data_IF_357650759171
#
_entry.id   IF_357650759171
#
_cell.length_a   1.000
_cell.length_b   1.000
_cell.length_c   1.000
_cell.angle_alpha   90.00
_cell.angle_beta   90.00
_cell.angle_gamma   90.00
#
_symmetry.space_group_name_H-M   'P 1'
#
loop_
_entity.id
_entity.type
_entity.pdbx_description
1 polymer ?
#
# COMPACT_ATOMS: atom_id res chain seq x y z
N UNK A 1 12.05 6.10 36.69
CA UNK A 1 13.28 7.14 36.63
C UNK A 1 12.47 8.40 35.88
N UNK A 2 12.86 9.64 36.46
CA UNK A 2 12.88 10.71 37.16
C UNK A 2 12.20 11.26 34.89
N UNK A 3 11.02 12.01 35.09
CA UNK A 3 10.49 12.97 34.15
C UNK A 3 10.91 14.11 34.60
N UNK A 4 12.05 14.79 33.12
CA UNK A 4 12.66 16.23 33.41
C UNK A 4 11.41 16.75 32.50
N UNK A 5 11.45 17.80 33.74
CA UNK A 5 11.44 19.28 33.33
C UNK A 5 11.79 19.78 31.86
N UNK A 6 11.19 20.22 31.19
CA UNK A 6 11.57 19.91 29.88
C UNK A 6 11.05 18.85 28.95
N UNK A 7 10.33 18.10 29.14
CA UNK A 7 10.01 17.00 28.09
C UNK A 7 8.63 17.99 27.24
N UNK A 8 9.35 17.88 25.88
CA UNK A 8 8.25 19.04 25.29
C UNK A 8 6.99 18.04 25.05
N UNK A 9 6.41 18.74 24.75
CA UNK A 9 4.75 18.35 24.59
C UNK A 9 4.77 17.44 23.26
N UNK A 10 3.76 16.13 23.47
CA UNK A 10 3.71 15.42 22.55
C UNK A 10 3.23 16.00 20.81
N UNK A 11 3.88 15.84 20.47
CA UNK A 11 3.69 16.45 18.99
C UNK A 11 2.20 16.08 17.80
N UNK A 12 1.04 17.26 18.43
CA UNK A 12 -0.08 16.23 17.81
C UNK A 12 -0.01 16.84 16.51
N UNK A 13 -0.62 15.90 15.50
CA UNK A 13 -1.09 15.89 14.04
C UNK A 13 -2.14 16.27 14.01
N UNK A 14 -2.56 17.24 13.63
CA UNK A 14 -4.24 17.83 13.26
C UNK A 14 -4.46 17.71 12.39
N UNK A 15 -5.38 16.90 11.59
CA UNK A 15 -6.32 16.99 10.10
C UNK A 15 -7.24 18.42 9.89
N UNK A 16 -7.15 18.48 8.81
CA UNK A 16 -8.10 19.38 8.34
C UNK A 16 -9.22 19.50 7.08
N UNK A 17 -10.35 19.86 7.20
CA UNK A 17 -11.52 19.45 5.68
C UNK A 17 -10.81 19.96 4.60
N UNK A 18 -10.26 21.59 4.66
CA UNK A 18 -9.95 22.22 3.82
C UNK A 18 -8.58 22.53 3.43
N UNK A 19 -8.26 23.01 2.27
CA UNK A 19 -6.73 23.04 1.70
C UNK A 19 -6.50 24.26 2.07
N UNK A 20 -7.60 25.37 2.15
CA UNK A 20 -7.21 26.71 2.32
C UNK A 20 -6.78 26.40 3.62
N UNK A 21 -7.56 26.23 4.85
CA UNK A 21 -7.42 26.59 6.08
C UNK A 21 -5.75 26.17 6.34
N UNK A 22 -5.43 24.62 5.34
CA UNK A 22 -4.22 24.60 5.92
C UNK A 22 -3.17 25.40 5.50
N UNK A 23 -3.67 26.03 4.44
CA UNK A 23 -2.10 26.98 3.41
C UNK A 23 -2.67 28.18 4.77
N UNK A 24 -3.15 28.85 5.01
CA UNK A 24 -3.69 30.03 5.74
C UNK A 24 -3.17 29.55 6.88
N UNK A 25 -2.81 28.61 7.63
CA UNK A 25 -2.52 28.22 8.88
C UNK A 25 -0.89 28.07 8.65
N UNK A 26 -0.63 27.49 7.35
CA UNK A 26 0.96 27.65 7.62
C UNK A 26 1.87 28.78 6.98
N UNK A 27 0.81 29.35 6.50
CA UNK A 27 1.52 30.75 6.14
C UNK A 27 1.46 31.73 7.38
N UNK A 28 0.63 31.91 8.40
CA UNK A 28 0.77 32.30 9.97
C UNK A 28 1.60 31.53 10.84
N UNK A 29 2.21 30.10 10.21
CA UNK A 29 2.36 29.22 11.47
C UNK A 29 2.24 28.97 12.78
N UNK A 30 0.93 29.38 13.01
CA UNK A 30 0.15 29.50 14.68
C UNK A 30 -1.17 28.94 14.60
N UNK A 31 -1.37 28.31 15.53
CA UNK A 31 -2.88 28.19 15.80
C UNK A 31 -3.45 28.52 16.90
N UNK A 32 -5.09 28.78 16.94
CA UNK A 32 -5.20 29.13 18.41
C UNK A 32 -6.17 28.02 18.45
N UNK A 33 -6.46 27.48 19.52
CA UNK A 33 -7.21 26.26 20.37
C UNK A 33 -7.37 26.77 21.60
N UNK A 34 -9.14 27.29 21.89
CA UNK A 34 -9.08 27.82 22.59
C UNK A 34 -8.37 29.22 22.64
N UNK A 35 -8.17 29.36 24.62
CA UNK A 35 -7.45 31.27 24.44
C UNK A 35 -5.88 30.74 24.20
N UNK A 36 -5.36 29.47 23.98
CA UNK A 36 -3.98 28.80 24.15
C UNK A 36 -3.24 29.20 22.22
N UNK A 37 -2.25 29.13 22.10
CA UNK A 37 -1.19 29.99 20.45
C UNK A 37 -0.77 28.41 20.65
N UNK A 38 -0.71 27.83 19.60
CA UNK A 38 0.76 26.71 19.19
C UNK A 38 1.22 27.13 17.77
N UNK A 39 2.53 26.80 18.32
CA UNK A 39 3.53 26.67 16.80
C UNK A 39 2.68 25.57 16.06
N UNK A 40 2.92 25.91 14.53
CA UNK A 40 2.65 25.00 13.70
C UNK A 40 3.58 24.73 12.48
N UNK A 41 3.98 23.28 12.31
CA UNK A 41 4.63 23.28 11.35
C UNK A 41 4.14 21.82 10.12
N UNK A 42 4.40 22.17 9.05
CA UNK A 42 4.20 21.05 7.90
C UNK A 42 4.37 19.96 8.46
N UNK A 43 3.23 19.21 8.52
CA UNK A 43 3.49 17.76 8.70
C UNK A 43 3.86 16.58 7.71
N UNK A 44 4.99 15.93 7.97
CA UNK A 44 5.61 15.42 6.88
C UNK A 44 5.82 14.04 7.30
N UNK A 45 5.22 12.72 6.39
CA UNK A 45 4.55 11.34 6.81
C UNK A 45 5.72 10.69 6.98
N UNK A 46 5.90 10.35 8.25
CA UNK A 46 7.05 9.31 8.34
C UNK A 46 7.32 8.28 7.27
N UNK A 47 8.46 7.94 6.25
CA UNK A 47 8.28 7.21 5.18
C UNK A 47 9.21 6.06 5.80
N UNK A 48 8.38 5.20 5.50
CA UNK A 48 8.76 3.63 5.77
C UNK A 48 9.59 3.26 4.11
N UNK A 49 10.85 2.75 4.58
CA UNK A 49 11.56 2.12 3.19
C UNK A 49 11.34 0.79 3.85
N UNK A 50 11.13 0.69 2.41
CA UNK A 50 10.66 -0.42 1.77
C UNK A 50 11.78 -1.57 1.93
N UNK A 51 11.47 -2.67 2.51
CA UNK A 51 12.78 -4.03 2.56
C UNK A 51 11.75 -5.20 1.91
N UNK A 52 12.62 -5.89 1.02
CA UNK A 52 12.81 -7.29 0.87
C UNK A 52 12.37 -8.22 2.30
N UNK A 53 11.53 -8.96 2.62
CA UNK A 53 10.70 -9.93 3.00
C UNK A 53 11.76 -11.09 3.49
N UNK A 54 12.27 -11.64 2.44
CA UNK A 54 13.15 -12.77 2.08
C UNK A 54 14.58 -12.53 2.72
N UNK A 55 15.26 -11.03 2.28
CA UNK A 55 16.75 -10.88 1.96
C UNK A 55 17.21 -9.34 2.67
N UNK A 56 16.53 -8.78 3.19
CA UNK A 56 16.00 -7.95 3.53
C UNK A 56 16.63 -6.28 3.10
N UNK A 57 17.08 -6.62 1.80
CA UNK A 57 17.22 -5.41 1.23
C UNK A 57 16.59 -4.31 0.67
N UNK A 58 16.79 -3.37 1.01
CA UNK A 58 16.07 -2.13 0.49
C UNK A 58 15.85 -1.81 -1.17
N UNK A 59 16.39 -2.51 -2.17
CA UNK A 59 16.44 -2.57 -3.16
C UNK A 59 15.47 -3.11 -4.06
N UNK A 60 14.37 -3.97 -3.82
CA UNK A 60 13.59 -4.44 -4.45
C UNK A 60 12.64 -5.01 -3.75
N UNK A 61 11.51 -5.08 -4.28
CA UNK A 61 10.06 -5.86 -3.52
C UNK A 61 10.41 -7.32 -3.09
N UNK A 62 9.76 -7.89 -2.24
CA UNK A 62 9.67 -9.83 -1.87
C UNK A 62 9.45 -10.30 -3.49
N UNK A 63 8.66 -10.21 -4.08
CA UNK A 63 7.73 -10.51 -5.13
C UNK A 63 9.33 -10.61 -6.34
N UNK A 64 10.06 -9.88 -6.72
CA UNK A 64 10.93 -9.72 -7.50
C UNK A 64 12.38 -10.64 -6.96
N UNK A 65 12.15 -11.24 -5.68
CA UNK A 65 13.14 -11.30 -5.42
C UNK A 65 13.97 -12.86 -5.36
N UNK A 66 14.93 -13.10 -5.94
CA UNK A 66 15.61 -14.58 -6.44
C UNK A 66 16.18 -14.96 -5.53
N UNK A 67 16.63 -14.36 -4.25
CA UNK A 67 17.83 -14.73 -3.10
C UNK A 67 17.05 -15.26 -2.15
N UNK A 68 17.82 -16.28 -1.46
CA UNK A 68 17.25 -17.05 -0.77
C UNK A 68 16.95 -16.17 1.00
N UNK A 69 16.08 -16.82 1.40
CA UNK A 69 15.47 -15.97 3.01
C UNK A 69 16.73 -16.65 3.65
N UNK A 70 17.10 -15.33 4.70
CA UNK A 70 18.23 -15.42 5.52
C UNK A 70 17.53 -14.59 6.92
N UNK A 71 18.51 -14.56 7.53
CA UNK A 71 17.91 -14.41 9.32
C UNK A 71 18.70 -13.29 9.32
N UNK A 72 16.95 -12.24 9.97
CA UNK A 72 17.29 -10.33 9.46
C UNK A 72 18.83 -9.74 10.43
N UNK A 73 19.03 -10.34 11.32
CA UNK A 73 20.11 -10.34 12.45
C UNK A 73 21.28 -10.61 11.82
N UNK A 74 22.19 -11.64 11.17
CA UNK A 74 23.29 -11.73 10.72
C UNK A 74 23.52 -11.64 9.10
N UNK A 75 22.12 -11.70 9.04
CA UNK A 75 22.07 -12.04 7.28
C UNK A 75 22.75 -13.13 6.38
N UNK A 76 22.85 -14.05 7.00
CA UNK A 76 22.83 -15.65 6.66
C UNK A 76 21.67 -16.31 6.73
N UNK A 77 21.61 -17.38 6.13
CA UNK A 77 20.80 -18.34 5.85
C UNK A 77 21.00 -19.65 6.34
N UNK A 78 20.51 -19.93 7.36
CA UNK A 78 20.67 -21.07 8.25
C UNK A 78 19.01 -21.16 8.80
N UNK A 79 18.65 -22.63 9.61
CA UNK A 79 17.22 -23.11 9.93
C UNK A 79 16.86 -21.57 11.03
N UNK A 80 15.45 -21.43 11.10
CA UNK A 80 14.76 -20.82 12.14
C UNK A 80 14.66 -21.84 13.09
N UNK A 81 14.90 -22.41 13.42
CA UNK A 81 14.77 -24.18 14.76
C UNK A 81 15.65 -23.21 16.34
N UNK A 82 16.68 -22.13 15.53
CA UNK A 82 17.22 -21.63 17.21
C UNK A 82 16.45 -20.24 16.72
N UNK A 83 15.81 -19.95 18.17
CA UNK A 83 15.33 -18.77 18.60
C UNK A 83 16.24 -17.48 18.87
N UNK A 84 17.16 -17.83 19.25
CA UNK A 84 18.48 -17.19 19.36
C UNK A 84 19.55 -17.28 17.90
N UNK A 85 20.12 -16.45 17.19
CA UNK A 85 20.82 -16.25 16.42
C UNK A 85 22.43 -16.47 16.87
N UNK A 86 23.39 -17.20 16.92
CA UNK A 86 24.67 -17.25 17.46
C UNK A 86 25.93 -16.33 16.61
N UNK A 87 25.18 -15.76 15.51
CA UNK A 87 26.10 -15.78 14.49
C UNK A 87 25.92 -13.69 14.86
N UNK A 88 27.23 -13.07 14.50
CA UNK A 88 27.36 -11.75 14.87
C UNK A 88 26.37 -10.88 13.74
N UNK A 89 25.50 -10.02 14.67
CA UNK A 89 25.49 -9.09 13.70
C UNK A 89 25.32 -8.26 12.68
N UNK A 90 24.63 -8.37 11.53
CA UNK A 90 25.84 -8.25 9.80
C UNK A 90 24.36 -7.30 9.17
N UNK A 91 24.21 -6.44 9.29
CA UNK A 91 23.45 -5.72 8.23
C UNK A 91 23.68 -5.89 6.64
N UNK A 92 22.41 -6.48 5.80
CA UNK A 92 22.90 -6.80 4.67
C UNK A 92 22.65 -5.50 3.60
N UNK A 93 22.50 -4.15 4.17
CA UNK A 93 22.75 -2.80 3.87
C UNK A 93 23.57 -2.53 3.58
N UNK A 94 24.27 -2.10 4.59
CA UNK A 94 25.84 -1.27 5.18
C UNK A 94 26.97 -2.52 5.88
N UNK A 95 26.71 -3.63 5.42
CA UNK A 95 27.55 -4.69 6.01
C UNK A 95 28.46 -4.33 8.11
N UNK A 96 27.54 -3.55 8.26
CA UNK A 96 27.63 -2.37 9.66
C UNK A 96 27.23 -3.80 11.04
N UNK A 97 27.90 -3.78 12.11
CA UNK A 97 27.44 -4.45 13.43
C UNK A 97 26.26 -4.26 14.15
N UNK A 98 25.22 -4.41 13.23
CA UNK A 98 24.09 -4.46 13.69
C UNK A 98 22.55 -5.23 12.93
N UNK A 99 21.47 -5.35 13.05
CA UNK A 99 20.58 -5.96 12.13
C UNK A 99 20.11 -5.51 11.10
N UNK A 100 19.26 -5.86 10.09
CA UNK A 100 19.56 -5.60 8.56
C UNK A 100 17.92 -3.70 9.16
N UNK A 101 17.22 -4.08 10.25
CA UNK A 101 16.45 -3.32 10.55
C UNK A 101 16.86 -2.08 11.81
N UNK A 102 17.55 -2.06 12.06
CA UNK A 102 18.09 -1.23 13.07
C UNK A 102 18.19 0.22 12.53
N UNK A 103 17.18 0.99 13.03
CA UNK A 103 17.19 2.23 12.93
C UNK A 103 18.58 3.46 12.50
N UNK A 104 19.85 2.78 13.06
CA UNK A 104 20.91 3.50 12.98
C UNK A 104 21.64 3.00 11.38
N UNK A 105 20.82 2.70 10.74
CA UNK A 105 21.62 2.16 9.91
C UNK A 105 21.72 3.16 8.37
N UNK A 106 23.07 3.40 7.84
CA UNK A 106 22.97 4.74 7.32
C UNK A 106 22.18 4.74 5.93
N UNK A 107 22.60 3.62 5.34
CA UNK A 107 21.66 3.44 3.89
C UNK A 107 20.56 3.66 4.25
N UNK A 108 19.66 3.04 5.20
CA UNK A 108 18.12 3.34 5.74
C UNK A 108 18.16 4.94 6.03
N UNK A 109 18.75 5.37 6.85
CA UNK A 109 18.25 6.87 7.24
C UNK A 109 18.72 7.73 5.89
N UNK A 110 19.66 7.46 4.82
CA UNK A 110 19.80 8.32 3.57
C UNK A 110 18.60 7.96 2.61
N UNK A 111 17.99 6.55 2.30
CA UNK A 111 16.69 6.65 2.03
C UNK A 111 15.92 7.29 2.16
N UNK A 112 15.68 7.10 3.46
CA UNK A 112 14.30 8.17 4.56
C UNK A 112 14.45 9.67 3.99
N UNK A 113 15.99 10.08 4.34
CA UNK A 113 16.09 11.64 4.30
C UNK A 113 15.34 11.63 2.59
N UNK A 114 15.79 10.98 1.43
CA UNK A 114 15.82 11.31 0.01
C UNK A 114 14.65 11.62 0.12
N UNK A 115 13.36 10.26 0.58
CA UNK A 115 12.42 10.19 0.44
C UNK A 115 11.00 11.05 1.12
N UNK A 116 11.67 11.54 2.37
CA UNK A 116 10.87 12.87 3.13
C UNK A 116 11.81 14.32 2.09
N UNK A 117 12.76 14.49 1.78
CA UNK A 117 13.05 15.08 0.65
C UNK A 117 12.03 16.06 -0.35
N UNK A 118 11.72 14.20 -0.92
CA UNK A 118 10.96 15.00 -2.12
C UNK A 118 9.45 14.78 -1.79
N UNK A 119 9.12 14.59 -0.20
CA UNK A 119 7.69 15.36 -0.26
C UNK A 119 7.69 16.89 0.44
N UNK A 120 8.91 17.14 0.88
CA UNK A 120 8.85 18.63 0.81
C UNK A 120 8.96 19.07 -0.47
N UNK A 121 9.37 18.78 -2.01
CA UNK A 121 9.23 19.16 -2.67
C UNK A 121 7.69 18.94 -3.44
N UNK A 122 7.01 18.15 -3.46
CA UNK A 122 5.32 18.31 -3.99
C UNK A 122 4.68 17.58 -2.72
N UNK A 123 4.45 18.75 -1.84
CA UNK A 123 3.38 18.79 -0.97
C UNK A 123 2.31 18.69 -1.64
N UNK A 124 1.81 18.95 -2.74
CA UNK A 124 0.42 18.93 -3.99
C UNK A 124 0.34 17.82 -3.82
N UNK A 125 1.04 16.51 -4.06
CA UNK A 125 0.83 15.44 -4.32
C UNK A 125 0.21 14.56 -3.27
N UNK A 126 0.45 14.78 -2.16
CA UNK A 126 0.20 14.35 -0.89
C UNK A 126 -1.50 14.60 -0.12
N UNK A 127 -1.66 15.95 -0.97
CA UNK A 127 -3.32 16.29 -0.64
C UNK A 127 -4.25 15.21 -1.48
N UNK A 128 -4.25 15.19 -3.01
CA UNK A 128 -4.75 14.18 -4.01
C UNK A 128 -4.46 13.04 -3.96
N UNK A 129 -3.52 12.76 -3.44
CA UNK A 129 -3.40 11.21 -2.71
C UNK A 129 -4.46 10.66 -2.12
N UNK A 130 -5.39 11.72 -1.08
CA UNK A 130 -6.50 11.56 0.03
C UNK A 130 -7.48 11.78 -0.38
N UNK A 131 -7.56 12.49 -1.99
CA UNK A 131 -9.10 12.79 -2.51
C UNK A 131 -9.62 11.77 -3.70
N UNK A 132 -8.07 11.29 -4.04
CA UNK A 132 -8.39 9.66 -4.59
C UNK A 132 -8.82 8.37 -4.29
N UNK A 133 -8.48 8.56 -3.27
CA UNK A 133 -9.07 7.30 -2.08
C UNK A 133 -10.42 7.41 -1.91
N UNK A 134 -10.96 8.99 -1.89
CA UNK A 134 -12.25 8.83 -1.70
C UNK A 134 -13.19 9.04 -2.72
N UNK A 135 -12.62 9.18 -4.08
CA UNK A 135 -13.67 8.98 -5.39
C UNK A 135 -13.18 7.73 -5.42
N UNK A 136 -12.43 6.71 -5.29
CA UNK A 136 -12.37 5.10 -5.57
C UNK A 136 -13.48 4.54 -5.24
N UNK A 137 -14.11 4.83 -4.05
CA UNK A 137 -15.40 4.43 -3.17
C UNK A 137 -16.51 4.92 -3.63
N UNK A 138 -16.76 5.85 -4.64
CA UNK A 138 -17.79 6.07 -5.40
C UNK A 138 -18.05 6.35 -6.46
N UNK A 139 -17.49 5.57 -7.64
CA UNK A 139 -17.56 5.19 -8.68
C UNK A 139 -18.17 3.26 -8.83
N UNK A 140 -18.40 3.08 -8.29
CA UNK A 140 -19.18 1.50 -8.29
C UNK A 140 -20.20 1.58 -9.11
N UNK A 141 -21.26 2.56 -8.71
CA UNK A 141 -22.46 2.63 -9.53
C UNK A 141 -22.64 3.16 -10.71
N UNK A 142 -23.34 3.11 -11.83
CA UNK A 142 -23.62 3.84 -13.07
C UNK A 142 -23.05 3.38 -14.17
N UNK A 143 -23.76 2.67 -15.18
CA UNK A 143 -23.66 2.06 -16.25
C UNK A 143 -22.77 3.23 -17.52
N UNK A 144 -22.22 2.63 -18.48
CA UNK A 144 -22.10 2.96 -19.97
C UNK A 144 -23.29 3.92 -19.84
N UNK A 145 -23.23 5.00 -20.90
CA UNK A 145 -24.16 5.51 -22.27
C UNK A 145 -22.81 6.58 -22.95
N UNK A 146 -22.22 6.49 -23.82
CA UNK A 146 -21.11 6.41 -24.60
C UNK A 146 -21.66 7.25 -25.75
N UNK A 147 -21.94 8.47 -26.06
CA UNK A 147 -22.27 8.97 -27.44
C UNK A 147 -20.79 9.37 -28.31
N UNK A 148 -20.58 8.44 -29.44
CA UNK A 148 -19.05 9.01 -30.34
C UNK A 148 -19.38 10.56 -30.68
N UNK A 149 -18.28 11.24 -30.62
CA UNK A 149 -17.74 12.07 -31.31
C UNK A 149 -16.90 11.94 -32.16
N UNK A 150 -17.19 12.49 -33.33
CA UNK A 150 -15.71 12.44 -34.67
C UNK A 150 -15.02 13.72 -34.62
N UNK A 151 -13.70 12.94 -35.20
CA UNK A 151 -12.77 13.70 -36.31
C UNK A 151 -13.02 15.08 -36.98
N UNK A 152 -12.10 15.86 -36.52
CA UNK A 152 -11.41 16.95 -37.01
C UNK A 152 -10.12 17.35 -36.81
N UNK A 153 -9.01 17.28 -36.95
CA UNK A 153 -7.62 18.02 -37.15
C UNK A 153 -7.41 17.64 -39.11
N UNK A 154 -7.22 19.30 -39.45
CA UNK A 154 -7.22 19.09 -40.98
C UNK A 154 -5.44 19.81 -40.82
N UNK A 155 -5.03 19.82 -41.92
CA UNK A 155 -4.20 20.28 -43.32
C UNK A 155 -2.42 20.96 -42.33
N UNK A 156 -1.84 19.82 -42.70
CA UNK A 156 -0.18 20.36 -43.62
C UNK A 156 0.31 20.30 -44.61
N UNK A 157 0.97 21.06 -45.08
CA UNK A 157 1.20 20.11 -46.89
C UNK A 157 2.34 19.45 -46.82
N UNK A 158 2.11 19.13 -48.30
CA UNK A 158 2.74 17.88 -48.98
C UNK A 158 4.27 18.50 -49.28
N UNK A 159 5.34 17.56 -49.31
CA UNK A 159 6.46 17.83 -50.03
C UNK A 159 7.00 16.38 -50.08
N UNK A 160 7.27 16.72 -51.58
CA UNK A 160 7.35 15.20 -52.81
C UNK A 160 8.82 14.49 -51.92
N UNK A 161 9.24 13.60 -51.68
CA UNK A 161 10.40 13.00 -52.25
C UNK A 161 10.08 11.24 -52.32
N UNK A 162 10.24 11.25 -53.73
CA UNK A 162 10.10 9.81 -53.38
C UNK A 162 10.78 8.68 -53.78
N UNK A 163 11.09 7.89 -53.10
CA UNK A 163 11.93 6.24 -53.21
C UNK A 163 13.09 6.45 -51.47
N UNK A 164 12.07 5.52 -50.69
CA UNK A 164 12.33 4.83 -49.81
C UNK A 164 10.55 4.28 -48.75
N UNK A 165 10.20 5.61 -48.94
CA UNK A 165 8.77 5.27 -47.77
C UNK A 165 8.18 3.98 -47.54
N UNK A 166 7.86 3.00 -49.08
CA UNK A 166 7.09 1.90 -48.72
C UNK A 166 7.79 0.70 -48.32
N UNK A 167 9.06 1.28 -48.37
CA UNK A 167 10.18 -0.49 -47.20
C UNK A 167 10.16 -0.03 -45.77
N UNK A 168 10.24 1.82 -45.35
CA UNK A 168 10.31 2.24 -44.09
C UNK A 168 8.58 2.41 -43.77
N UNK A 169 8.08 2.06 -44.46
CA UNK A 169 6.43 2.35 -43.72
C UNK A 169 6.21 0.73 -43.01
N UNK A 170 6.58 -0.87 -44.49
CA UNK A 170 6.14 -1.63 -44.21
C UNK A 170 7.30 -2.21 -42.74
N UNK A 171 8.73 -1.57 -42.38
CA UNK A 171 8.86 -2.17 -41.22
C UNK A 171 8.74 -1.13 -40.00
N UNK A 172 8.25 0.02 -39.81
CA UNK A 172 7.11 0.64 -39.06
C UNK A 172 6.23 0.12 -38.39
N UNK A 173 5.35 -0.57 -39.55
CA UNK A 173 3.81 -1.09 -39.66
C UNK A 173 3.96 -2.66 -38.78
N UNK A 174 5.63 -3.37 -39.03
CA UNK A 174 5.93 -4.52 -39.12
C UNK A 174 6.48 -4.22 -37.18
N UNK A 175 7.51 -2.97 -36.82
CA UNK A 175 7.82 -3.19 -35.29
C UNK A 175 6.49 -2.43 -34.46
N UNK A 176 5.22 -1.44 -34.80
CA UNK A 176 4.20 -1.63 -34.59
C UNK A 176 3.48 -2.61 -34.44
N UNK A 177 3.62 -3.53 -34.93
CA UNK A 177 2.43 -4.88 -34.61
C UNK A 177 3.13 -5.85 -33.47
N UNK A 178 4.36 -5.79 -33.65
CA UNK A 178 5.15 -6.64 -32.84
C UNK A 178 4.93 -6.07 -31.47
N UNK A 179 5.57 -4.77 -30.88
CA UNK A 179 4.46 -4.07 -29.89
C UNK A 179 3.15 -4.22 -29.23
N UNK A 180 2.52 -3.69 -30.11
CA UNK A 180 0.82 -4.41 -30.12
C UNK A 180 0.88 -5.17 -29.35
N UNK A 181 1.27 -6.42 -29.88
CA UNK A 181 1.16 -7.86 -29.87
C UNK A 181 1.67 -8.16 -28.53
N UNK A 182 2.76 -8.08 -27.83
CA UNK A 182 3.62 -7.72 -26.88
C UNK A 182 2.85 -7.14 -25.51
N UNK A 183 1.99 -5.83 -25.58
CA UNK A 183 1.28 -5.59 -25.24
C UNK A 183 0.19 -6.40 -25.01
N UNK A 184 -0.63 -6.97 -25.65
CA UNK A 184 -1.89 -7.29 -25.71
C UNK A 184 -1.62 -8.42 -25.20
N UNK A 185 -0.28 -9.76 -24.92
CA UNK A 185 -0.15 -10.33 -23.89
C UNK A 185 0.27 -10.22 -23.18
N UNK A 186 0.75 -8.96 -22.89
CA UNK A 186 1.21 -8.75 -21.08
C UNK A 186 0.14 -8.71 -20.47
N UNK A 187 -0.91 -7.54 -21.09
CA UNK A 187 -2.22 -7.53 -20.44
C UNK A 187 -3.18 -8.76 -20.58
N UNK A 188 -3.22 -9.55 -20.97
CA UNK A 188 -4.27 -10.47 -21.16
C UNK A 188 -3.31 -12.11 -19.96
N UNK A 189 -2.15 -11.69 -19.90
CA UNK A 189 -1.32 -12.25 -18.31
C UNK A 189 -1.84 -11.75 -16.96
N UNK A 190 -1.84 -10.40 -17.29
CA UNK A 190 -1.84 -9.77 -15.96
C UNK A 190 -3.95 -10.04 -15.43
N UNK A 191 -4.90 -9.90 -16.69
CA UNK A 191 -6.63 -10.12 -16.71
C UNK A 191 -6.67 -11.35 -15.96
N UNK A 192 -5.90 -12.55 -16.70
CA UNK A 192 -5.80 -14.29 -16.10
C UNK A 192 -5.64 -14.02 -14.78
N UNK A 193 -4.27 -13.68 -14.55
CA UNK A 193 -3.85 -13.34 -13.01
C UNK A 193 -4.98 -13.33 -12.14
N UNK A 194 -5.20 -12.10 -12.59
CA UNK A 194 -6.19 -11.51 -11.38
C UNK A 194 -7.29 -11.69 -11.27
N UNK A 195 -7.95 -12.37 -12.15
CA UNK A 195 -9.47 -13.27 -12.11
C UNK A 195 -9.01 -14.67 -11.76
N UNK A 196 -7.54 -15.18 -11.53
CA UNK A 196 -7.47 -16.46 -10.76
C UNK A 196 -7.02 -15.74 -9.08
N UNK A 197 -6.71 -14.86 -8.95
CA UNK A 197 -6.31 -14.43 -7.75
C UNK A 197 -7.95 -14.19 -7.30
N UNK A 198 -8.79 -13.34 -7.81
CA UNK A 198 -9.88 -13.25 -7.22
C UNK A 198 -10.77 -14.41 -7.34
N UNK A 199 -10.81 -15.34 -7.68
CA UNK A 199 -11.21 -17.05 -8.04
C UNK A 199 -10.44 -17.10 -6.50
N UNK A 200 -9.53 -17.47 -6.52
CA UNK A 200 -8.87 -18.30 -5.42
C UNK A 200 -9.12 -17.37 -4.19
N UNK A 201 -9.50 -16.11 -3.95
CA UNK A 201 -9.94 -15.17 -2.73
C UNK A 201 -11.07 -15.67 -2.62
N UNK A 202 -12.09 -15.20 -3.44
CA UNK A 202 -13.96 -15.83 -3.11
C UNK A 202 -14.37 -17.32 -2.67
N UNK A 203 -13.32 -18.32 -2.85
CA UNK A 203 -12.76 -19.22 -2.76
C UNK A 203 -12.86 -19.69 -1.40
N UNK A 204 -12.20 -19.20 -0.67
CA UNK A 204 -10.95 -18.99 0.68
C UNK A 204 -12.17 -18.00 1.52
N UNK A 205 -12.46 -17.22 0.86
CA UNK A 205 -13.97 -16.48 1.79
C UNK A 205 -15.52 -17.30 1.76
N UNK A 206 -15.12 -18.16 0.78
CA UNK A 206 -16.89 -18.99 0.81
C UNK A 206 -16.48 -20.10 2.11
N UNK A 207 -15.19 -20.48 1.72
CA UNK A 207 -14.81 -21.93 3.26
C UNK A 207 -15.08 -21.28 4.18
N UNK A 208 -14.56 -20.26 4.55
CA UNK A 208 -14.59 -19.24 5.83
C UNK A 208 -15.72 -19.05 6.09
N UNK A 209 -16.51 -18.80 5.46
CA UNK A 209 -18.53 -18.43 6.11
C UNK A 209 -18.90 -19.54 6.04
N UNK A 210 -18.54 -20.97 5.31
CA UNK A 210 -19.28 -22.51 5.75
C UNK A 210 -19.16 -22.29 7.10
N UNK A 211 -17.46 -22.50 7.48
CA UNK A 211 -17.28 -22.85 8.90
C UNK A 211 -17.47 -21.74 9.86
N UNK A 212 -18.32 -20.65 9.22
CA UNK A 212 -18.65 -19.65 10.61
C UNK A 212 -19.80 -19.92 10.69
N UNK A 213 -20.95 -20.49 9.46
CA UNK A 213 -22.10 -21.10 9.68
C UNK A 213 -22.47 -21.98 10.46
N UNK A 214 -21.74 -22.92 10.72
CA UNK A 214 -21.38 -24.39 10.97
C UNK A 214 -21.42 -23.94 12.54
N UNK A 215 -20.06 -23.00 12.64
CA UNK A 215 -20.44 -22.57 14.33
C UNK A 215 -21.42 -21.63 15.06
N UNK A 216 -22.25 -21.14 14.01
CA UNK A 216 -23.29 -20.27 14.46
C UNK A 216 -24.18 -21.70 14.78
N UNK A 217 -24.31 -22.28 14.43
CA UNK A 217 -25.24 -23.83 14.42
C UNK A 217 -25.18 -24.13 15.41
N UNK A 218 -23.64 -24.91 15.53
CA UNK A 218 -23.44 -25.74 16.77
C UNK A 218 -23.54 -25.00 18.34
N UNK A 219 -23.68 -23.48 18.04
CA UNK A 219 -23.82 -22.57 19.29
C UNK A 219 -25.37 -22.46 19.67
N UNK A 220 -25.82 -22.88 18.54
CA UNK A 220 -27.40 -22.32 18.42
C UNK A 220 -28.01 -23.45 19.11
N UNK A 221 -27.68 -24.69 18.91
CA UNK A 221 -27.71 -25.88 19.59
C UNK A 221 -27.38 -25.83 21.08
N UNK A 222 -26.75 -25.75 21.35
CA UNK A 222 -25.97 -25.49 22.91
C UNK A 222 -26.68 -24.36 23.88
N UNK A 223 -27.48 -22.99 22.98
CA UNK A 223 -28.06 -22.58 23.87
C UNK A 223 -29.55 -22.72 23.85
N UNK A 224 -30.18 -23.90 23.25
CA UNK A 224 -31.33 -24.32 23.03
C UNK A 224 -31.37 -25.30 23.99
N UNK A 225 -30.00 -26.23 24.37
CA UNK A 225 -29.64 -27.35 25.40
C UNK A 225 -29.55 -26.69 26.75
N UNK A 226 -29.35 -25.29 26.58
CA UNK A 226 -29.43 -24.59 28.30
C UNK A 226 -30.53 -24.34 28.64
N UNK A 227 -31.24 -23.70 27.54
CA UNK A 227 -32.68 -23.08 27.98
C UNK A 227 -33.59 -24.25 28.05
N UNK A 228 -33.31 -25.42 27.71
CA UNK A 228 -34.11 -26.81 28.36
C UNK A 228 -33.43 -27.07 29.53
N UNK A 229 -32.38 -27.03 29.90
CA UNK A 229 -31.92 -27.02 31.68
C UNK A 229 -32.59 -26.02 32.38
N UNK A 230 -32.61 -25.10 32.01
CA UNK A 230 -33.43 -23.56 32.74
C UNK A 230 -34.66 -23.78 32.92
N UNK A 231 -35.23 -24.43 31.51
CA UNK A 231 -36.75 -24.65 31.59
C UNK A 231 -37.02 -25.92 32.64
N UNK A 232 -36.20 -26.76 33.29
CA UNK A 232 -36.68 -27.99 33.62
C UNK A 232 -35.86 -27.91 35.26
N UNK A 233 -35.20 -26.70 35.52
CA UNK A 233 -34.49 -26.59 36.65
C UNK A 233 -35.56 -25.76 37.93
N UNK A 234 -35.59 -24.35 36.91
CA UNK A 234 -35.98 -23.09 37.61
C UNK A 234 -37.30 -23.66 37.57
N UNK A 235 -38.29 -24.07 36.19
CA UNK A 235 -39.49 -23.73 36.72
C UNK A 235 -40.38 -24.78 37.48
N UNK A 236 -39.86 -26.28 37.67
CA UNK A 236 -40.16 -26.78 38.88
C UNK A 236 -40.35 -25.98 40.16
N UNK A 237 -39.90 -25.25 40.52
CA UNK A 237 -39.77 -24.26 42.15
C UNK A 237 -40.82 -23.47 42.01
N UNK A 238 -41.82 -23.38 41.09
CA UNK A 238 -43.16 -22.17 41.11
C UNK A 238 -44.42 -23.04 41.31
N UNK A 239 -44.66 -24.11 42.19
CA UNK A 239 -45.92 -24.54 42.43
C UNK A 239 -45.82 -24.85 43.62
#
# INVERSE_FOLDING_TARGET
MYGGENSPLNLIRTDFSSLKQVEDILNEIKIYIGQMKYDVRPYYQSVRVNKCMKCFSHEHRTIQCNKPQIRIRCGLQHPFTNLDCTNPAKCVNCQGKHSADHPSCPVVQQKCKLLTGRQKVNPAELLVQKSQLQHYNTVSDYNDDVPAFSSSLSSVPSVRARGSYAAALKRLQQSTATDSHHVELILSSFTTKIEQTLYDFGFRMTTQICELEKKIDENALKMSEFDNIVYNIVLPVCN
#
